data_IF_881577794091
#
_entry.id   IF_881577794091
#
_cell.length_a   1.000
_cell.length_b   1.000
_cell.length_c   1.000
_cell.angle_alpha   90.00
_cell.angle_beta   90.00
_cell.angle_gamma   90.00
#
_symmetry.space_group_name_H-M   'P 1'
#
loop_
_entity.id
_entity.type
_entity.pdbx_description
1 polymer ?
#
# COMPACT_ATOMS: atom_id res chain seq x y z
N UNK A 1 17.18 -11.09 -14.71
CA UNK A 1 15.70 -10.27 -14.10
C UNK A 1 16.62 -9.48 -12.84
N UNK A 2 16.29 -8.25 -13.21
CA UNK A 2 16.87 -7.51 -11.84
C UNK A 2 15.35 -7.29 -10.86
N UNK A 3 15.88 -8.04 -9.70
CA UNK A 3 14.98 -8.66 -8.94
C UNK A 3 14.52 -6.89 -8.24
N UNK A 4 13.17 -6.80 -8.19
CA UNK A 4 12.54 -5.66 -7.37
C UNK A 4 12.95 -6.05 -5.67
N UNK A 5 14.35 -5.06 -5.37
CA UNK A 5 14.53 -5.04 -3.69
C UNK A 5 13.51 -4.75 -3.13
N UNK A 6 12.81 -5.45 -2.36
CA UNK A 6 11.85 -5.64 -1.29
C UNK A 6 11.84 -4.47 -0.07
N UNK A 7 12.51 -3.57 -0.08
CA UNK A 7 12.47 -2.34 0.30
C UNK A 7 12.16 -0.91 -0.21
N UNK A 8 11.41 -1.49 -2.09
CA UNK A 8 10.94 -0.52 -2.96
C UNK A 8 9.76 -0.18 -2.89
N UNK A 9 9.43 1.27 -3.25
CA UNK A 9 8.15 1.52 -3.15
C UNK A 9 7.19 0.54 -4.29
N UNK A 10 7.60 -0.14 -5.54
CA UNK A 10 6.87 -1.16 -6.25
C UNK A 10 6.90 -2.26 -5.41
N UNK A 11 7.93 -2.72 -4.95
CA UNK A 11 7.90 -3.99 -4.19
C UNK A 11 6.76 -4.08 -2.84
N UNK A 12 6.41 -2.98 -2.31
CA UNK A 12 5.74 -3.22 -0.93
C UNK A 12 4.66 -2.74 -1.22
N UNK A 13 4.60 -2.02 -2.61
CA UNK A 13 2.72 -1.54 -3.34
C UNK A 13 1.89 -3.00 -3.47
N UNK A 14 2.91 -3.87 -4.01
CA UNK A 14 2.58 -4.98 -4.97
C UNK A 14 2.23 -5.63 -3.64
N UNK A 15 3.22 -6.03 -2.55
CA UNK A 15 3.17 -6.51 -1.11
C UNK A 15 1.78 -6.27 -0.58
N UNK A 16 1.22 -4.98 -0.66
CA UNK A 16 0.57 -4.58 0.27
C UNK A 16 -1.08 -4.65 -0.70
N UNK A 17 -0.89 -4.63 -2.30
CA UNK A 17 -2.14 -4.99 -2.36
C UNK A 17 -2.70 -6.57 -2.96
N UNK A 18 -1.79 -6.98 -2.60
CA UNK A 18 -1.77 -8.79 -2.61
C UNK A 18 -1.97 -9.25 -1.17
N UNK A 19 -1.99 -8.39 -0.41
CA UNK A 19 -2.06 -8.94 1.38
C UNK A 19 -3.83 -8.83 1.56
N UNK A 20 -4.31 -10.16 2.10
CA UNK A 20 -5.51 -10.24 2.70
C UNK A 20 -5.87 -9.31 3.55
N UNK A 21 -5.21 -9.07 4.20
CA UNK A 21 -4.78 -8.09 5.79
C UNK A 21 -5.63 -6.59 5.56
N UNK A 22 -5.31 -6.04 4.46
CA UNK A 22 -5.11 -4.58 3.75
C UNK A 22 -6.90 -4.93 2.96
N UNK A 23 -7.48 -4.08 3.12
CA UNK A 23 -8.47 -4.13 2.45
C UNK A 23 -8.77 -2.73 1.88
N UNK A 24 -7.85 -1.71 2.49
CA UNK A 24 -7.92 -0.12 1.73
C UNK A 24 -7.09 -0.34 0.52
N UNK A 25 -5.99 -1.29 -0.03
CA UNK A 25 -6.14 -0.90 -1.54
C UNK A 25 -6.11 -2.02 -1.99
N UNK A 26 -6.69 -2.15 -2.82
CA UNK A 26 -6.88 -3.51 -4.29
C UNK A 26 -6.82 -3.06 -5.75
N UNK A 27 -6.87 -4.00 -6.35
CA UNK A 27 -7.28 -3.87 -7.95
C UNK A 27 -8.61 -3.72 -8.29
N UNK A 28 -8.62 -2.89 -8.93
CA UNK A 28 -10.61 -2.80 -9.54
C UNK A 28 -10.33 -4.38 -10.33
N UNK A 29 -11.66 -4.70 -10.36
CA UNK A 29 -12.46 -6.10 -11.02
C UNK A 29 -11.58 -6.18 -12.25
N UNK A 30 -10.83 -5.18 -12.79
CA UNK A 30 -10.30 -5.34 -14.47
C UNK A 30 -9.05 -5.65 -14.24
N UNK A 31 -8.49 -5.63 -13.08
CA UNK A 31 -6.41 -5.35 -12.94
C UNK A 31 -5.87 -4.00 -13.29
N UNK A 32 -6.60 -3.14 -14.47
CA UNK A 32 -5.62 -2.55 -14.86
C UNK A 32 -5.19 -1.23 -14.23
N UNK A 33 -6.15 -1.23 -12.88
CA UNK A 33 -6.15 0.31 -11.65
C UNK A 33 -5.81 -0.61 -10.40
N UNK A 34 -5.79 0.85 -9.49
CA UNK A 34 -5.52 0.17 -8.02
C UNK A 34 -6.83 1.38 -7.71
N UNK A 35 -7.42 0.63 -6.81
CA UNK A 35 -8.80 0.97 -5.85
C UNK A 35 -8.13 1.02 -4.53
N UNK A 36 -8.00 2.97 -4.10
CA UNK A 36 -7.53 3.17 -2.44
C UNK A 36 -8.56 3.87 -1.63
N UNK A 37 -9.04 2.67 -0.66
CA UNK A 37 -10.29 3.55 -0.44
C UNK A 37 -9.15 4.58 1.36
N UNK A 38 -9.13 5.78 1.33
CA UNK A 38 -8.28 6.90 1.83
C UNK A 38 -9.12 6.64 3.42
N UNK A 39 -10.16 6.28 3.59
CA UNK A 39 -10.75 6.66 4.85
C UNK A 39 -10.52 5.48 5.94
N UNK A 40 -10.39 3.94 5.25
CA UNK A 40 -9.70 2.53 5.42
C UNK A 40 -8.54 2.78 5.40
N UNK A 41 -7.71 3.20 4.53
CA UNK A 41 -6.31 3.23 4.27
C UNK A 41 -5.30 3.69 5.49
N UNK A 42 -6.50 5.37 5.93
CA UNK A 42 -5.75 5.89 7.33
C UNK A 42 -6.05 5.27 8.68
N UNK A 43 -6.94 4.49 8.54
CA UNK A 43 -7.53 3.71 9.58
C UNK A 43 -6.72 2.53 9.96
N UNK A 44 -6.25 1.85 8.77
CA UNK A 44 -5.81 0.78 8.25
C UNK A 44 -4.12 0.86 8.53
N UNK A 45 -3.56 1.55 8.25
CA UNK A 45 -2.17 1.64 8.04
C UNK A 45 -1.70 3.01 8.96
N UNK A 46 -2.48 3.93 9.29
CA UNK A 46 -2.32 5.06 9.86
C UNK A 46 -1.97 5.39 11.42
N UNK A 47 -3.89 4.27 11.92
CA UNK A 47 -4.08 4.38 13.10
C UNK A 47 -3.10 3.65 14.11
N UNK A 48 -2.48 4.06 15.05
CA UNK A 48 -1.02 3.67 16.04
C UNK A 48 -2.10 2.17 16.70
N UNK A 49 -2.57 1.67 16.26
CA UNK A 49 -3.17 0.14 16.80
C UNK A 49 -4.28 -0.24 15.90
N UNK A 50 -4.43 -0.30 14.71
CA UNK A 50 -4.93 -0.88 13.48
C UNK A 50 -4.96 -2.48 14.24
N UNK A 51 -5.51 -3.23 14.20
CA UNK A 51 -5.39 -4.82 14.47
C UNK A 51 -4.97 -5.23 13.37
N UNK A 52 -4.36 -4.50 12.21
CA UNK A 52 -3.64 -5.13 11.09
C UNK A 52 -1.74 -4.58 11.44
N UNK A 53 -1.52 -4.05 12.79
CA UNK A 53 -0.36 -4.19 13.56
C UNK A 53 0.79 -5.69 13.35
N UNK A 54 0.29 -6.42 12.84
CA UNK A 54 0.74 -7.68 12.46
C UNK A 54 0.92 -7.71 11.23
N UNK A 55 0.56 -6.96 10.03
CA UNK A 55 0.54 -6.23 8.32
C UNK A 55 1.56 -5.45 8.31
N UNK A 56 1.49 -4.55 9.69
CA UNK A 56 2.19 -2.99 9.68
C UNK A 56 3.88 -3.66 10.37
N UNK A 57 3.91 -5.05 11.05
CA UNK A 57 5.37 -5.62 11.71
C UNK A 57 5.81 -7.08 10.48
N UNK A 58 5.00 -6.93 9.30
CA UNK A 58 5.26 -7.95 8.54
C UNK A 58 6.90 -7.32 7.57
N UNK A 59 7.89 -7.74 7.57
CA UNK A 59 9.27 -7.06 7.08
C UNK A 59 8.59 -6.75 5.58
N UNK A 60 8.75 -5.02 5.57
CA UNK A 60 8.56 -4.68 4.31
C UNK A 60 7.41 -3.73 4.16
N UNK A 61 6.56 -3.89 5.35
CA UNK A 61 5.16 -3.08 5.79
C UNK A 61 5.67 -1.20 5.31
N UNK A 62 4.15 -0.87 4.48
CA UNK A 62 4.68 -0.03 3.78
C UNK A 62 4.61 1.22 5.14
N UNK A 63 5.90 1.80 5.64
CA UNK A 63 5.89 3.08 6.63
C UNK A 63 4.93 4.08 6.35
N UNK A 64 4.03 4.22 5.88
CA UNK A 64 2.77 5.55 5.50
C UNK A 64 3.10 6.17 6.87
N UNK A 65 3.46 7.30 6.92
CA UNK A 65 2.84 8.17 8.33
C UNK A 65 2.12 9.13 8.00
N UNK A 66 1.64 9.24 6.45
CA UNK A 66 0.56 9.97 5.86
C UNK A 66 0.00 9.70 4.54
N UNK A 67 -1.09 9.88 4.14
CA UNK A 67 -2.09 9.18 2.66
C UNK A 67 -1.29 10.21 1.79
N UNK A 68 -0.92 11.17 2.05
CA UNK A 68 -0.20 12.04 1.03
C UNK A 68 1.18 11.60 0.42
N UNK A 69 1.70 10.79 0.96
CA UNK A 69 2.99 10.33 1.13
C UNK A 69 3.01 9.27 -0.31
N UNK A 70 1.99 8.65 0.32
CA UNK A 70 1.46 7.20 -0.52
C UNK A 70 0.93 7.76 -2.23
N UNK A 71 -0.06 8.96 -2.23
CA UNK A 71 -0.10 9.64 -3.30
C UNK A 71 0.77 9.90 -4.20
N UNK A 72 2.23 10.53 -3.36
CA UNK A 72 3.22 11.54 -3.97
C UNK A 72 3.76 10.14 -4.90
N UNK A 73 4.31 9.07 -3.93
CA UNK A 73 4.91 8.03 -4.35
C UNK A 73 4.25 7.49 -6.04
N UNK A 74 2.90 7.02 -5.53
CA UNK A 74 2.46 6.63 -6.73
C UNK A 74 2.30 7.59 -7.93
N UNK A 75 2.37 8.90 -7.90
CA UNK A 75 2.56 9.88 -9.43
C UNK A 75 4.22 9.92 -9.90
N UNK A 76 4.96 9.76 -8.72
CA UNK A 76 6.09 9.18 -8.81
C UNK A 76 6.39 8.26 -10.06
N UNK A 77 5.85 6.95 -9.58
CA UNK A 77 6.07 5.56 -10.26
C UNK A 77 4.63 5.94 -11.62
N UNK A 78 4.25 6.80 -11.71
CA UNK A 78 3.28 7.22 -12.73
C UNK A 78 1.98 6.55 -12.79
N UNK A 79 1.53 6.77 -11.63
CA UNK A 79 0.09 6.49 -11.48
C UNK A 79 -0.62 7.51 -11.58
N UNK A 80 -1.69 7.83 -12.31
CA UNK A 80 -3.05 8.83 -12.52
C UNK A 80 -3.75 8.25 -11.55
N UNK A 81 -4.91 9.56 -11.44
CA UNK A 81 -6.25 9.16 -10.99
C UNK A 81 -7.30 9.36 -11.84
#
# INVERSE_FOLDING_TARGET
PAGVSPGTFPARLWQLVNSPRVRSVRWDPRAQGLLVDRALFERELLSAGGDVAGAAAAPGAFKATNSGSFVRQLNLYGFHK
#
